data_IF_090386807133
#
_entry.id   IF_090386807133
#
_cell.length_a   1.000
_cell.length_b   1.000
_cell.length_c   1.000
_cell.angle_alpha   90.00
_cell.angle_beta   90.00
_cell.angle_gamma   90.00
#
_symmetry.space_group_name_H-M   'P 1'
#
loop_
_entity.id
_entity.type
_entity.pdbx_description
1 polymer ?
#
# COMPACT_ATOMS: atom_id res chain seq x y z
N UNK A 1 18.77 -10.27 -19.49
CA UNK A 1 17.95 -11.36 -19.05
C UNK A 1 16.50 -10.33 -19.42
N UNK A 2 15.76 -10.66 -19.91
CA UNK A 2 14.28 -10.22 -20.52
C UNK A 2 12.91 -10.08 -19.41
N UNK A 3 12.73 -8.91 -18.89
CA UNK A 3 11.60 -9.27 -18.02
C UNK A 3 9.89 -10.10 -18.96
N UNK A 4 9.18 -10.22 -18.12
CA UNK A 4 8.06 -10.78 -18.96
C UNK A 4 7.22 -9.46 -18.78
N UNK A 5 6.33 -9.51 -19.60
CA UNK A 5 5.15 -8.58 -19.73
C UNK A 5 4.27 -8.79 -18.35
N UNK A 6 4.17 -8.99 -17.80
CA UNK A 6 3.46 -9.23 -16.19
C UNK A 6 4.30 -8.65 -15.19
N UNK A 7 5.42 -9.22 -15.56
CA UNK A 7 6.75 -8.38 -14.00
C UNK A 7 6.66 -6.46 -14.82
N UNK A 8 6.78 -6.10 -15.99
CA UNK A 8 6.47 -5.02 -15.94
C UNK A 8 5.37 -4.38 -15.90
N UNK A 9 4.28 -5.22 -15.83
CA UNK A 9 2.97 -4.30 -15.77
C UNK A 9 2.25 -4.03 -13.63
N UNK A 10 3.50 -4.69 -13.57
CA UNK A 10 3.40 -4.46 -11.64
C UNK A 10 4.37 -3.72 -11.79
N UNK A 11 5.37 -3.73 -11.76
CA UNK A 11 6.12 -2.27 -11.86
C UNK A 11 5.93 -1.62 -11.81
N UNK A 12 5.22 -1.19 -12.87
CA UNK A 12 4.18 0.18 -13.30
C UNK A 12 3.15 0.62 -12.36
N UNK A 13 2.66 -0.35 -12.52
CA UNK A 13 1.31 -0.18 -10.67
C UNK A 13 1.73 0.49 -9.93
N UNK A 14 3.31 -0.50 -9.46
CA UNK A 14 3.98 0.07 -8.12
C UNK A 14 4.31 1.18 -8.20
N UNK A 15 4.82 1.69 -9.36
CA UNK A 15 5.54 2.83 -9.43
C UNK A 15 4.22 3.96 -9.38
N UNK A 16 3.02 3.82 -9.98
CA UNK A 16 2.07 4.53 -9.84
C UNK A 16 1.75 4.57 -8.63
N UNK A 17 1.65 4.17 -7.80
CA UNK A 17 0.80 4.12 -6.08
C UNK A 17 2.06 5.29 -5.61
N UNK A 18 3.11 4.38 -5.35
CA UNK A 18 4.55 4.96 -5.00
C UNK A 18 4.58 7.17 -5.53
N UNK A 19 4.45 7.06 -6.90
CA UNK A 19 4.09 8.44 -7.24
C UNK A 19 3.20 9.39 -7.15
N UNK A 20 2.07 8.39 -6.97
CA UNK A 20 0.57 9.43 -5.90
C UNK A 20 0.72 9.94 -5.13
N UNK A 21 1.77 8.84 -3.58
CA UNK A 21 2.33 9.25 -2.24
C UNK A 21 2.82 10.16 -2.84
N UNK A 22 4.44 10.19 -3.62
CA UNK A 22 5.02 11.57 -3.69
C UNK A 22 4.45 12.78 -3.83
N UNK A 23 3.62 12.65 -4.64
CA UNK A 23 3.04 14.40 -5.41
C UNK A 23 2.10 14.60 -4.37
N UNK A 24 1.31 13.79 -3.49
CA UNK A 24 0.54 14.37 -2.57
C UNK A 24 1.16 14.95 -1.69
N UNK A 25 2.34 14.18 -0.82
CA UNK A 25 3.04 14.67 0.20
C UNK A 25 4.07 15.68 -0.29
N UNK A 26 4.27 15.84 -1.42
CA UNK A 26 4.92 17.02 -2.08
C UNK A 26 4.33 18.16 -2.44
N UNK A 27 2.69 18.19 -2.36
CA UNK A 27 1.69 19.51 -2.53
C UNK A 27 1.91 19.67 -1.10
N UNK A 28 1.38 18.58 0.28
CA UNK A 28 1.39 19.25 1.29
C UNK A 28 2.64 20.16 2.17
N UNK A 29 3.62 19.48 1.44
CA UNK A 29 5.49 19.77 1.87
C UNK A 29 5.14 21.39 1.37
N UNK A 30 4.90 21.74 -0.11
CA UNK A 30 4.73 22.84 -0.54
C UNK A 30 3.15 24.01 -0.04
N UNK A 31 2.49 23.37 0.47
CA UNK A 31 1.68 24.01 0.97
C UNK A 31 2.17 25.09 2.19
N UNK A 32 2.44 23.93 3.19
CA UNK A 32 3.65 24.89 4.64
C UNK A 32 3.84 26.62 3.95
N UNK A 33 4.84 26.58 3.50
CA UNK A 33 5.23 27.90 2.95
C UNK A 33 4.07 29.11 2.31
N UNK A 34 3.49 28.26 1.60
CA UNK A 34 2.19 29.23 1.17
C UNK A 34 1.25 29.80 2.38
N UNK A 35 0.70 28.92 3.00
CA UNK A 35 0.11 29.10 4.01
C UNK A 35 0.47 30.23 5.56
N UNK A 36 2.33 30.20 5.53
CA UNK A 36 2.91 30.83 6.35
C UNK A 36 2.62 32.04 5.81
N UNK A 37 3.10 32.18 4.31
CA UNK A 37 2.94 33.84 3.83
C UNK A 37 1.50 33.95 3.96
N UNK A 38 0.75 33.81 3.77
CA UNK A 38 -0.76 34.17 4.29
C UNK A 38 -1.26 34.22 5.76
N UNK A 39 -0.44 34.22 6.78
CA UNK A 39 -0.68 34.44 7.90
C UNK A 39 -0.79 33.42 8.79
N UNK A 40 -1.57 32.03 7.55
CA UNK A 40 -1.86 30.99 8.60
C UNK A 40 -1.18 30.01 9.00
N UNK A 41 -0.53 29.21 10.13
CA UNK A 41 -0.28 28.21 10.86
C UNK A 41 -0.87 27.18 11.50
N UNK A 42 -0.71 25.90 11.22
CA UNK A 42 -1.27 24.79 11.96
C UNK A 42 -0.56 24.20 13.10
N UNK A 43 -0.16 24.02 14.01
CA UNK A 43 0.65 23.50 14.66
C UNK A 43 0.84 22.37 14.25
N UNK A 44 0.16 20.96 13.30
CA UNK A 44 0.10 19.68 13.24
C UNK A 44 0.53 19.84 11.91
N UNK A 45 0.34 20.96 10.74
CA UNK A 45 0.51 20.79 9.65
C UNK A 45 2.14 21.10 9.43
N UNK A 46 3.19 20.33 9.35
CA UNK A 46 4.75 20.56 9.67
C UNK A 46 5.30 19.48 8.81
N UNK A 47 6.93 19.75 8.38
CA UNK A 47 7.26 19.02 7.65
C UNK A 47 7.35 17.66 7.63
N UNK A 48 7.90 17.81 9.56
CA UNK A 48 7.85 16.27 10.12
C UNK A 48 7.07 16.02 10.00
N UNK A 49 5.25 16.36 10.19
CA UNK A 49 4.04 15.39 9.90
C UNK A 49 4.45 14.68 8.65
N UNK A 50 4.52 15.88 7.58
CA UNK A 50 4.34 15.46 6.06
C UNK A 50 4.87 13.76 5.82
N UNK A 51 6.50 14.09 6.52
CA UNK A 51 7.26 13.16 6.50
C UNK A 51 6.85 11.66 6.79
N UNK A 52 6.26 11.78 7.89
CA UNK A 52 6.18 10.94 9.08
C UNK A 52 3.99 10.23 8.07
N UNK A 53 3.71 11.08 7.74
CA UNK A 53 2.39 10.92 6.58
C UNK A 53 2.75 10.05 5.40
N UNK A 54 4.04 10.39 4.66
CA UNK A 54 4.43 9.38 3.64
C UNK A 54 4.79 8.67 4.09
N UNK A 55 6.11 8.05 5.30
CA UNK A 55 6.10 6.67 5.52
C UNK A 55 4.61 5.83 5.83
N UNK A 56 3.64 6.40 6.69
CA UNK A 56 2.57 5.71 6.97
C UNK A 56 2.36 5.41 5.89
N UNK A 57 2.10 6.11 4.42
CA UNK A 57 1.16 5.45 3.96
C UNK A 57 2.21 4.33 2.27
N UNK A 58 3.20 4.86 2.88
CA UNK A 58 4.50 3.21 1.83
C UNK A 58 4.30 2.15 3.25
N UNK A 59 4.20 2.39 4.13
CA UNK A 59 3.77 1.09 5.03
C UNK A 59 2.57 0.39 5.21
N UNK A 60 1.37 1.62 5.17
CA UNK A 60 0.24 0.71 5.24
C UNK A 60 -0.15 -0.03 3.76
N UNK A 61 0.77 0.02 2.80
CA UNK A 61 0.50 -0.75 1.47
C UNK A 61 0.15 -2.44 1.61
N UNK A 62 1.78 -2.65 2.31
CA UNK A 62 2.21 -3.90 2.48
C UNK A 62 1.33 -4.54 3.66
N UNK A 63 1.01 -3.41 4.81
CA UNK A 63 0.06 -4.07 5.64
C UNK A 63 -1.09 -4.31 5.39
N UNK A 64 -1.99 -3.58 4.83
CA UNK A 64 -2.91 -4.46 4.23
C UNK A 64 -3.12 -5.50 3.26
N UNK A 65 -2.13 -5.65 2.41
CA UNK A 65 -1.61 -6.62 1.80
C UNK A 65 -2.00 -8.40 2.71
N UNK A 66 -0.95 -7.71 3.72
CA UNK A 66 -0.76 -8.85 4.96
C UNK A 66 -2.31 -9.06 5.41
N UNK A 67 -2.73 -8.10 5.98
CA UNK A 67 -4.34 -8.45 6.50
C UNK A 67 -5.01 -9.30 5.65
N UNK A 68 -5.17 -8.75 4.35
CA UNK A 68 -6.05 -9.52 3.34
C UNK A 68 -5.80 -10.38 2.90
N UNK A 69 -4.03 -10.72 3.16
CA UNK A 69 -3.79 -12.20 2.55
C UNK A 69 -4.05 -13.08 3.72
N UNK A 70 -3.84 -13.01 5.47
CA UNK A 70 -4.25 -13.55 6.34
C UNK A 70 -6.09 -14.02 6.75
N UNK A 71 -6.71 -12.82 6.00
CA UNK A 71 -8.39 -12.78 5.69
C UNK A 71 -8.48 -14.44 4.97
N UNK A 72 -8.00 -13.76 4.01
CA UNK A 72 -8.06 -15.03 2.50
C UNK A 72 -7.76 -16.38 2.84
N UNK A 73 -6.38 -16.29 3.82
CA UNK A 73 -6.17 -17.93 4.09
C UNK A 73 -6.57 -18.39 5.36
N UNK A 74 -6.58 -18.04 6.77
CA UNK A 74 -7.57 -18.48 7.97
C UNK A 74 -9.05 -18.16 7.43
N UNK A 75 -9.58 -17.30 7.48
CA UNK A 75 -11.42 -17.18 6.92
C UNK A 75 -11.44 -18.25 5.72
N UNK A 76 -10.53 -18.83 5.17
CA UNK A 76 -10.77 -19.75 3.76
C UNK A 76 -11.47 -19.37 3.12
N UNK A 77 -11.87 -18.63 1.86
CA UNK A 77 -12.47 -18.30 1.10
C UNK A 77 -13.19 -19.74 0.75
N UNK A 78 -14.25 -20.29 0.03
CA UNK A 78 -14.58 -21.80 0.18
C UNK A 78 -13.77 -22.78 -0.71
N UNK A 79 -13.46 -21.84 -1.60
CA UNK A 79 -12.17 -22.36 -2.89
C UNK A 79 -10.71 -23.15 -1.66
N UNK A 80 -10.09 -22.59 -0.21
CA UNK A 80 -9.37 -22.84 0.34
C UNK A 80 -9.91 -24.07 0.88
N UNK A 81 -11.21 -24.36 1.63
CA UNK A 81 -12.00 -25.22 2.05
C UNK A 81 -11.86 -26.80 0.85
N UNK A 82 -12.01 -26.07 -0.10
CA UNK A 82 -12.98 -27.04 -0.83
C UNK A 82 -11.23 -27.46 -1.61
N UNK A 83 -10.54 -27.24 -1.80
CA UNK A 83 -9.34 -27.43 -2.35
C UNK A 83 -8.40 -28.88 -0.75
N UNK A 84 -9.11 -28.19 0.44
CA UNK A 84 -8.73 -29.39 1.58
C UNK A 84 -9.16 -30.15 1.99
N UNK A 85 -10.90 -30.42 1.47
CA UNK A 85 -11.51 -31.36 1.27
C UNK A 85 -10.79 -32.09 0.09
N UNK A 86 -10.92 -31.84 -0.97
CA UNK A 86 -9.83 -32.47 -2.08
C UNK A 86 -9.03 -32.92 -2.05
N UNK A 87 -8.05 -32.22 -1.36
CA UNK A 87 -6.21 -32.91 -0.74
C UNK A 87 -6.79 -34.12 0.26
N UNK A 88 -7.47 -34.15 0.99
CA UNK A 88 -8.22 -34.80 2.61
C UNK A 88 -8.90 -36.46 1.44
N UNK A 89 -9.39 -36.05 0.49
CA UNK A 89 -10.52 -37.53 0.38
C UNK A 89 -9.18 -37.73 -1.03
N UNK A 90 -8.34 -37.35 -1.38
CA UNK A 90 -7.09 -38.11 -2.18
C UNK A 90 -6.51 -38.59 -1.62
N UNK A 91 -5.99 -38.45 0.03
CA UNK A 91 -5.12 -39.03 0.87
C UNK A 91 -3.50 -38.18 0.63
N UNK A 92 -3.50 -36.73 0.27
CA UNK A 92 -2.76 -36.32 -0.23
C UNK A 92 -1.89 -34.90 1.12
N UNK A 93 -3.45 -35.18 2.37
CA UNK A 93 -2.90 -34.15 3.52
C UNK A 93 -4.37 -34.77 4.15
#
# INVERSE_FOLDING_TARGET
MFKTNLTVEKEVKQEAKTGLIMQFTGMLSALIPVLALLGVKFDWLTQEFVDSLYLFLVALAPLVLTFYTIYKNHYSGKKAQEQNEVLKKEGLK
#
